data_IF_837358017788
#
_entry.id   IF_837358017788
#
_cell.length_a   1.000
_cell.length_b   1.000
_cell.length_c   1.000
_cell.angle_alpha   90.00
_cell.angle_beta   90.00
_cell.angle_gamma   90.00
#
_symmetry.space_group_name_H-M   'P 1'
#
loop_
_entity.id
_entity.type
_entity.pdbx_description
1 polymer ?
#
# COMPACT_ATOMS: atom_id res chain seq x y z
N UNK A 1 0.24 8.16 12.79
CA UNK A 1 0.86 7.35 11.27
C UNK A 1 1.63 8.34 10.66
N UNK A 2 3.30 8.19 11.40
CA UNK A 2 4.20 9.42 10.24
C UNK A 2 3.98 8.92 9.01
N UNK A 3 3.20 9.99 8.20
CA UNK A 3 3.32 9.51 6.23
C UNK A 3 5.29 10.18 6.63
N UNK A 4 6.04 9.03 6.52
CA UNK A 4 7.47 9.60 5.89
C UNK A 4 7.21 10.07 4.44
N UNK A 5 7.76 11.47 4.01
CA UNK A 5 7.62 11.81 2.52
C UNK A 5 9.22 11.55 2.60
N UNK A 6 8.98 10.64 1.40
CA UNK A 6 10.18 10.19 0.70
C UNK A 6 10.85 11.93 -0.27
N UNK A 7 11.71 12.80 -0.20
CA UNK A 7 11.68 13.97 -0.84
C UNK A 7 12.05 14.11 -2.11
N UNK A 8 11.32 12.85 -2.68
CA UNK A 8 11.63 12.46 -4.39
C UNK A 8 10.16 12.82 -4.96
N UNK A 9 10.57 13.70 -6.02
CA UNK A 9 9.54 13.92 -6.91
C UNK A 9 9.06 13.29 -7.96
N UNK A 10 8.19 12.93 -8.04
CA UNK A 10 7.07 11.89 -8.79
C UNK A 10 7.47 11.84 -10.51
N UNK A 11 8.30 13.19 -10.77
CA UNK A 11 9.39 12.89 -11.79
C UNK A 11 10.47 12.24 -12.08
N UNK A 12 11.19 12.76 -10.35
CA UNK A 12 12.22 11.83 -10.37
C UNK A 12 12.45 9.94 -10.00
N UNK A 13 10.99 9.84 -9.41
CA UNK A 13 10.97 8.30 -9.87
C UNK A 13 10.80 7.65 -11.15
N UNK A 14 10.31 8.71 -12.15
CA UNK A 14 9.87 8.09 -13.38
C UNK A 14 10.98 8.35 -13.92
N UNK A 15 11.62 9.43 -14.35
CA UNK A 15 13.07 9.92 -14.77
C UNK A 15 14.33 9.41 -14.74
N UNK A 16 14.54 9.26 -13.15
CA UNK A 16 15.51 9.38 -12.54
C UNK A 16 15.97 10.86 -11.68
N UNK A 17 15.44 11.83 -12.79
CA UNK A 17 16.30 13.29 -12.76
C UNK A 17 15.12 14.37 -11.86
N UNK A 18 15.39 15.12 -12.02
CA UNK A 18 14.93 16.67 -11.27
C UNK A 18 14.36 17.19 -12.35
N UNK A 19 12.53 17.38 -12.75
CA UNK A 19 11.98 18.41 -13.62
C UNK A 19 12.55 19.92 -13.47
N UNK A 20 13.09 20.30 -14.35
CA UNK A 20 12.95 21.82 -14.53
C UNK A 20 11.61 22.15 -14.95
N UNK A 21 11.25 23.05 -13.98
CA UNK A 21 9.84 24.17 -14.02
C UNK A 21 9.35 25.42 -14.85
N UNK A 22 8.66 24.90 -15.65
CA UNK A 22 8.40 25.65 -16.80
C UNK A 22 8.44 27.44 -16.40
N UNK A 23 8.07 27.67 -15.57
CA UNK A 23 8.72 29.39 -14.82
C UNK A 23 9.98 29.13 -14.82
N UNK A 24 11.15 28.91 -14.74
CA UNK A 24 12.76 28.83 -15.14
C UNK A 24 13.20 28.53 -16.21
N UNK A 25 12.16 27.92 -17.05
CA UNK A 25 12.63 28.31 -18.94
C UNK A 25 12.29 30.16 -19.29
N UNK A 26 10.92 29.78 -18.50
CA UNK A 26 10.58 31.67 -19.20
C UNK A 26 11.46 33.05 -18.94
N UNK A 27 12.01 32.24 -17.17
CA UNK A 27 12.84 33.70 -16.57
C UNK A 27 14.21 32.74 -16.21
N UNK A 28 15.69 32.80 -16.60
CA UNK A 28 16.72 32.02 -16.80
C UNK A 28 16.89 32.18 -15.44
N UNK A 29 16.94 31.16 -14.45
CA UNK A 29 17.57 31.15 -13.04
C UNK A 29 19.36 30.52 -12.83
N UNK A 30 19.88 30.62 -12.27
CA UNK A 30 21.87 30.46 -12.12
C UNK A 30 21.51 28.39 -12.79
N UNK A 31 20.20 27.90 -12.10
CA UNK A 31 20.01 26.38 -12.72
C UNK A 31 20.07 26.36 -14.42
N UNK A 32 19.42 27.22 -14.61
CA UNK A 32 18.96 27.33 -16.28
C UNK A 32 20.09 28.25 -17.25
N UNK A 33 20.70 28.99 -16.58
CA UNK A 33 22.07 29.67 -17.45
C UNK A 33 23.42 29.14 -17.29
N UNK A 34 23.88 28.04 -16.37
CA UNK A 34 24.68 27.56 -16.79
C UNK A 34 24.74 26.41 -16.66
N UNK A 35 23.89 25.57 -17.62
CA UNK A 35 23.96 24.10 -17.92
C UNK A 35 25.07 24.28 -18.91
N UNK A 36 25.74 22.67 -18.27
CA UNK A 36 26.78 21.83 -19.10
C UNK A 36 25.82 20.83 -19.46
N UNK A 37 25.70 20.74 -20.85
CA UNK A 37 24.73 19.78 -21.14
C UNK A 37 25.46 18.11 -21.34
N UNK A 38 27.10 18.47 -21.12
CA UNK A 38 27.85 17.30 -21.44
C UNK A 38 27.96 16.72 -20.02
N UNK A 39 28.20 17.30 -18.94
CA UNK A 39 27.75 17.27 -17.82
C UNK A 39 26.60 16.37 -17.33
N UNK A 40 25.92 16.81 -17.60
CA UNK A 40 24.14 16.56 -17.69
C UNK A 40 24.11 15.10 -18.45
N UNK A 41 24.62 14.75 -19.44
CA UNK A 41 24.16 13.62 -20.23
C UNK A 41 25.23 12.24 -19.18
N UNK A 42 26.42 12.93 -18.82
CA UNK A 42 27.22 11.96 -17.97
C UNK A 42 26.28 11.66 -16.51
N UNK A 43 25.61 12.90 -16.25
CA UNK A 43 25.00 12.27 -14.80
C UNK A 43 23.70 11.83 -14.92
N UNK A 44 22.98 11.95 -16.37
CA UNK A 44 21.83 10.76 -16.34
C UNK A 44 22.45 9.71 -17.06
N UNK A 45 23.39 9.02 -17.32
CA UNK A 45 23.78 8.03 -17.65
C UNK A 45 23.81 7.27 -16.31
N UNK A 46 24.33 7.90 -15.22
CA UNK A 46 24.66 7.64 -14.27
C UNK A 46 23.57 7.22 -13.27
N UNK A 47 22.35 8.21 -13.46
CA UNK A 47 20.96 7.55 -12.54
C UNK A 47 19.93 7.00 -13.44
N UNK A 48 20.49 6.78 -14.68
CA UNK A 48 19.84 5.29 -14.82
C UNK A 48 20.41 3.83 -14.65
N UNK A 49 21.70 3.65 -14.45
CA UNK A 49 22.53 2.88 -14.05
C UNK A 49 21.89 2.63 -12.49
N UNK A 50 21.64 3.62 -11.41
CA UNK A 50 21.32 3.17 -10.20
C UNK A 50 20.06 3.42 -10.08
N UNK A 51 18.80 4.07 -11.49
CA UNK A 51 17.61 3.60 -11.34
C UNK A 51 17.23 2.62 -10.82
N UNK A 52 17.66 0.95 -11.21
CA UNK A 52 16.86 -0.03 -11.10
C UNK A 52 17.79 -1.19 -9.70
N UNK A 53 18.98 -0.33 -9.22
CA UNK A 53 19.21 -0.33 -7.25
C UNK A 53 18.34 -0.20 -6.71
N UNK A 54 17.63 1.04 -6.84
CA UNK A 54 16.74 2.15 -6.28
C UNK A 54 15.56 1.53 -6.39
N UNK A 55 14.76 0.80 -7.37
CA UNK A 55 13.91 0.49 -7.43
C UNK A 55 13.16 -1.07 -6.96
N UNK A 56 14.56 -1.68 -6.92
CA UNK A 56 15.14 -3.20 -6.28
C UNK A 56 14.92 -2.85 -4.58
N UNK A 57 15.29 -1.61 -4.11
CA UNK A 57 15.26 -1.30 -2.58
C UNK A 57 14.17 -0.80 -2.15
N UNK A 58 13.96 -0.52 -3.04
CA UNK A 58 11.74 0.09 -2.96
C UNK A 58 11.02 -1.44 -2.58
N UNK A 59 11.51 -1.99 -3.58
CA UNK A 59 10.66 -2.95 -3.30
C UNK A 59 11.11 -3.99 -2.79
N UNK A 60 12.29 -4.32 -2.22
CA UNK A 60 12.31 -5.08 -1.05
C UNK A 60 11.88 -4.86 0.41
N UNK A 61 12.02 -3.11 0.18
CA UNK A 61 11.08 -2.40 1.77
C UNK A 61 9.62 -2.62 1.67
N UNK A 62 9.06 -2.37 0.99
CA UNK A 62 8.01 -2.68 0.27
C UNK A 62 7.29 -4.07 0.70
N UNK A 63 7.82 -5.19 0.00
CA UNK A 63 7.85 -6.78 0.63
C UNK A 63 7.93 -7.08 1.82
N UNK A 64 9.12 -6.49 2.63
CA UNK A 64 9.04 -6.38 4.07
C UNK A 64 8.32 -6.01 5.00
N UNK A 65 7.90 -4.57 4.93
CA UNK A 65 6.20 -3.36 5.15
C UNK A 65 5.04 -4.77 4.99
N UNK A 66 4.92 -5.26 4.12
CA UNK A 66 3.72 -6.06 3.91
C UNK A 66 3.71 -7.62 4.64
N UNK A 67 4.98 -8.00 4.47
CA UNK A 67 5.34 -9.21 5.44
C UNK A 67 5.70 -9.17 7.01
N UNK A 68 5.62 -7.53 7.30
CA UNK A 68 5.47 -7.30 8.70
C UNK A 68 4.15 -7.46 8.74
N UNK A 69 3.43 -6.44 8.14
CA UNK A 69 2.03 -5.73 7.96
C UNK A 69 0.80 -7.67 8.44
N UNK A 70 1.23 -8.39 7.19
CA UNK A 70 0.84 -9.85 7.48
C UNK A 70 0.93 -10.39 9.33
N UNK A 71 1.98 -10.67 9.45
CA UNK A 71 3.00 -11.24 10.47
C UNK A 71 1.76 -10.79 12.27
N UNK A 72 1.94 -9.17 11.93
CA UNK A 72 0.98 -8.77 13.04
C UNK A 72 -0.42 -8.69 12.95
N UNK A 73 -1.11 -8.92 11.69
CA UNK A 73 -2.63 -9.10 11.71
C UNK A 73 -3.18 -10.43 11.78
N UNK A 74 -1.81 -11.62 11.33
CA UNK A 74 -2.20 -12.92 11.83
C UNK A 74 -1.92 -13.54 12.98
N UNK A 75 -0.80 -12.75 13.71
CA UNK A 75 -0.52 -13.17 15.02
C UNK A 75 -1.75 -12.87 16.56
N UNK A 76 -3.08 -12.16 15.66
CA UNK A 76 -3.94 -11.61 16.28
C UNK A 76 -5.20 -12.16 15.83
N UNK A 77 -5.25 -13.29 14.64
CA UNK A 77 -6.03 -14.11 14.38
C UNK A 77 -6.32 -14.98 15.13
N UNK A 78 -7.75 -15.72 15.89
CA UNK A 78 -7.91 -16.44 16.69
C UNK A 78 -8.37 -17.56 15.74
N UNK A 79 -7.85 -18.36 15.77
CA UNK A 79 -8.18 -19.84 15.03
C UNK A 79 -9.53 -20.51 15.49
N UNK A 80 -10.86 -19.82 15.23
CA UNK A 80 -11.56 -20.21 15.71
C UNK A 80 -12.55 -21.25 14.38
N UNK A 81 -12.60 -22.25 14.78
CA UNK A 81 -13.36 -23.37 13.99
C UNK A 81 -14.68 -23.03 14.63
N UNK A 82 -15.98 -23.07 14.03
CA UNK A 82 -17.10 -23.48 13.99
C UNK A 82 -17.36 -24.81 14.26
N UNK A 83 -18.12 -25.54 15.17
CA UNK A 83 -18.76 -26.92 15.29
C UNK A 83 -20.15 -26.67 14.68
N UNK A 84 -21.14 -27.56 14.47
CA UNK A 84 -22.29 -27.80 14.14
C UNK A 84 -23.09 -28.01 16.04
N UNK A 85 -23.62 -27.20 16.16
CA UNK A 85 -24.32 -26.72 17.24
C UNK A 85 -24.04 -25.50 17.93
N UNK A 86 -22.98 -24.96 17.57
CA UNK A 86 -22.39 -23.61 18.30
C UNK A 86 -23.61 -22.60 17.92
N UNK A 87 -23.65 -21.50 19.28
CA UNK A 87 -24.30 -20.04 18.94
C UNK A 87 -23.50 -19.26 18.98
N UNK A 88 -23.72 -19.18 17.57
CA UNK A 88 -22.93 -17.31 17.42
C UNK A 88 -24.06 -16.24 17.02
N UNK A 89 -23.69 -15.17 16.87
CA UNK A 89 -24.03 -13.86 16.19
C UNK A 89 -23.44 -13.89 15.12
N UNK A 90 -24.34 -13.38 14.09
CA UNK A 90 -24.35 -12.90 13.26
C UNK A 90 -24.06 -11.28 12.41
N UNK A 91 -23.50 -10.75 11.97
CA UNK A 91 -23.10 -9.38 11.68
C UNK A 91 -24.15 -9.21 10.24
N UNK A 92 -24.94 -8.47 10.80
CA UNK A 92 -25.71 -7.41 9.45
C UNK A 92 -25.22 -7.10 8.50
N UNK A 93 -24.47 -6.56 8.58
CA UNK A 93 -23.39 -5.61 7.64
C UNK A 93 -22.79 -7.28 6.17
N UNK A 94 -22.63 -8.26 7.02
CA UNK A 94 -21.91 -9.33 5.94
C UNK A 94 -23.73 -10.62 5.98
N UNK A 95 -24.50 -10.17 6.46
CA UNK A 95 -25.40 -11.19 5.75
C UNK A 95 -26.28 -10.16 5.18
N UNK A 96 -26.46 -8.85 5.05
CA UNK A 96 -27.36 -7.85 4.21
C UNK A 96 -28.91 -8.11 4.70
N UNK A 97 -28.62 -9.71 5.52
CA UNK A 97 -30.41 -9.51 5.59
C UNK A 97 -31.11 -8.60 6.01
N UNK A 98 -31.13 -7.32 6.92
CA UNK A 98 -31.98 -6.25 7.00
C UNK A 98 -31.17 -5.18 6.13
N UNK A 99 -31.79 -4.31 5.36
CA UNK A 99 -31.10 -2.74 5.13
C UNK A 99 -30.86 -2.07 6.70
N UNK A 100 -29.79 -2.17 6.91
CA UNK A 100 -28.88 -1.83 7.61
C UNK A 100 -29.27 0.08 7.35
N UNK A 101 -30.40 0.69 8.17
CA UNK A 101 -30.13 2.40 7.86
C UNK A 101 -29.43 2.60 9.51
N UNK A 102 -28.56 3.61 9.04
CA UNK A 102 -27.19 4.15 10.13
C UNK A 102 -27.51 4.27 11.45
N UNK A 103 -28.45 3.53 11.95
CA UNK A 103 -28.86 3.04 13.27
C UNK A 103 -29.40 1.74 13.54
N UNK A 104 -29.05 1.52 12.76
CA UNK A 104 -29.69 -0.36 12.74
C UNK A 104 -28.50 -1.00 13.80
N UNK A 105 -29.52 -2.27 14.17
CA UNK A 105 -28.28 -3.01 14.92
C UNK A 105 -27.28 -3.87 14.09
N UNK A 106 -26.16 -4.08 14.95
CA UNK A 106 -25.00 -4.50 14.19
C UNK A 106 -25.06 -5.92 13.74
N UNK A 107 -25.71 -7.18 14.63
CA UNK A 107 -25.90 -8.18 15.43
C UNK A 107 -27.32 -8.73 14.66
N UNK A 108 -28.06 -9.54 13.63
CA UNK A 108 -29.16 -10.05 13.58
C UNK A 108 -29.81 -10.87 14.44
N UNK A 109 -29.69 -11.16 15.77
CA UNK A 109 -29.92 -11.95 16.74
C UNK A 109 -28.95 -13.35 16.71
N UNK A 110 -29.13 -14.28 17.37
CA UNK A 110 -28.67 -15.73 17.79
C UNK A 110 -28.79 -16.71 16.70
N UNK A 111 -28.08 -17.08 16.08
CA UNK A 111 -27.60 -18.32 15.08
C UNK A 111 -27.47 -19.56 16.04
N UNK A 112 -27.67 -20.86 15.14
CA UNK A 112 -26.78 -22.05 15.30
C UNK A 112 -26.13 -22.73 14.68
N UNK A 113 -25.18 -22.72 14.07
CA UNK A 113 -24.35 -23.58 13.01
C UNK A 113 -24.80 -24.86 12.91
N UNK A 114 -25.27 -25.14 11.70
CA UNK A 114 -25.79 -26.65 11.49
C UNK A 114 -24.74 -27.35 10.26
N UNK A 115 -23.73 -26.80 9.57
CA UNK A 115 -22.53 -27.47 9.11
C UNK A 115 -21.12 -26.37 9.07
N UNK A 116 -20.40 -26.94 9.72
CA UNK A 116 -18.76 -26.03 9.41
C UNK A 116 -18.22 -26.32 8.10
N UNK A 117 -17.82 -25.77 7.58
CA UNK A 117 -17.05 -25.43 6.59
C UNK A 117 -15.22 -25.56 6.96
N UNK A 118 -14.18 -26.41 6.76
CA UNK A 118 -12.98 -26.11 7.30
C UNK A 118 -12.49 -25.19 6.22
N UNK A 119 -11.76 -24.75 6.85
CA UNK A 119 -11.23 -23.55 6.05
C UNK A 119 -9.66 -23.98 5.30
N UNK A 120 -9.85 -23.81 3.67
CA UNK A 120 -8.93 -23.99 3.27
C UNK A 120 -7.86 -23.01 3.75
N UNK A 121 -6.53 -23.49 4.31
CA UNK A 121 -5.44 -22.89 4.18
C UNK A 121 -4.62 -22.84 3.27
N UNK A 122 -5.28 -22.13 2.48
CA UNK A 122 -4.28 -21.16 0.81
C UNK A 122 -2.80 -20.89 1.57
N UNK A 123 -1.84 -21.59 1.64
CA UNK A 123 -0.68 -20.99 2.48
C UNK A 123 0.07 -20.03 0.91
#
# INVERSE_FOLDING_TARGET
MIKTSNKDTTFSLTYGTEAVIPIEISMPTLRTAEVDSARNNEALEINLDLLEEKREEVAIREAKSKTKMEKYYNSKVRDTSFKPGDLVYRNNDASRAKDTVKLGPKWEGLYEVTKALEREHTS
#
